data_IF_535069466945
#
_entry.id   IF_535069466945
#
_cell.length_a   1.000
_cell.length_b   1.000
_cell.length_c   1.000
_cell.angle_alpha   90.00
_cell.angle_beta   90.00
_cell.angle_gamma   90.00
#
_symmetry.space_group_name_H-M   'P 1'
#
loop_
_entity.id
_entity.type
_entity.pdbx_description
1 polymer ?
#
# COMPACT_ATOMS: atom_id res chain seq x y z
N UNK A 1 -49.38 -69.57 20.17
CA UNK A 1 -50.77 -69.85 19.69
C UNK A 1 -51.19 -69.23 18.69
N UNK A 2 -51.33 -69.38 18.03
CA UNK A 2 -52.62 -69.82 16.49
C UNK A 2 -53.22 -68.64 16.12
N UNK A 3 -53.15 -68.93 15.03
CA UNK A 3 -53.58 -69.31 13.58
C UNK A 3 -53.86 -67.99 12.75
N UNK A 4 -54.46 -68.01 11.63
CA UNK A 4 -53.95 -68.73 10.84
C UNK A 4 -54.52 -67.96 9.31
N UNK A 5 -53.82 -67.60 8.13
CA UNK A 5 -54.22 -68.38 6.71
C UNK A 5 -55.71 -67.67 6.56
N UNK A 6 -55.81 -66.97 5.30
CA UNK A 6 -56.48 -67.34 4.21
C UNK A 6 -56.28 -66.63 3.06
N UNK A 7 -56.14 -67.46 2.47
CA UNK A 7 -56.07 -67.48 0.44
C UNK A 7 -57.63 -66.82 -0.14
N UNK A 8 -57.87 -66.10 -0.93
CA UNK A 8 -59.09 -66.28 -1.83
C UNK A 8 -58.40 -65.33 -3.18
N UNK A 9 -58.23 -66.22 -4.50
CA UNK A 9 -58.17 -65.99 -5.80
C UNK A 9 -59.23 -64.93 -6.34
N UNK A 10 -58.25 -64.29 -7.43
CA UNK A 10 -58.38 -63.42 -8.72
C UNK A 10 -60.21 -63.01 -8.89
N UNK A 11 -60.47 -62.30 -9.91
CA UNK A 11 -60.08 -62.30 -11.16
C UNK A 11 -59.51 -61.57 -11.65
N UNK A 12 -58.90 -61.82 -12.91
CA UNK A 12 -58.34 -61.13 -14.46
C UNK A 12 -59.30 -59.85 -14.80
N UNK A 13 -59.06 -58.68 -15.35
CA UNK A 13 -60.19 -57.57 -15.99
C UNK A 13 -58.77 -56.75 -16.50
N UNK A 14 -58.79 -57.57 -18.29
CA UNK A 14 -58.00 -56.99 -18.94
C UNK A 14 -58.67 -55.46 -19.30
N UNK A 15 -57.75 -54.27 -19.14
CA UNK A 15 -58.26 -52.68 -19.42
C UNK A 15 -56.98 -52.43 -20.75
N UNK A 16 -57.22 -52.29 -21.57
CA UNK A 16 -56.84 -51.92 -22.26
C UNK A 16 -56.30 -50.11 -22.74
N UNK A 17 -55.01 -49.71 -22.09
CA UNK A 17 -54.63 -48.31 -21.71
C UNK A 17 -53.67 -48.23 -22.89
N UNK A 18 -54.21 -47.04 -23.35
CA UNK A 18 -53.30 -46.02 -24.62
C UNK A 18 -52.45 -45.48 -23.91
N UNK A 19 -51.22 -45.76 -24.47
CA UNK A 19 -50.17 -45.30 -24.12
C UNK A 19 -49.91 -43.86 -24.59
N UNK A 20 -50.25 -42.79 -23.87
CA UNK A 20 -50.19 -41.36 -23.55
C UNK A 20 -48.36 -41.26 -22.96
N UNK A 21 -47.45 -40.85 -23.66
CA UNK A 21 -46.13 -40.04 -23.62
C UNK A 21 -46.20 -39.00 -22.69
N UNK A 22 -46.10 -38.72 -21.67
CA UNK A 22 -45.49 -37.51 -21.30
C UNK A 22 -44.11 -36.83 -21.97
N UNK A 23 -44.25 -35.94 -22.92
CA UNK A 23 -43.19 -34.83 -23.47
C UNK A 23 -42.69 -34.34 -22.06
N UNK A 24 -41.46 -34.52 -21.98
CA UNK A 24 -40.47 -34.56 -20.42
C UNK A 24 -39.87 -32.77 -21.46
N UNK A 25 -40.91 -32.14 -20.97
CA UNK A 25 -40.44 -30.30 -21.39
C UNK A 25 -39.11 -30.38 -20.46
N UNK A 26 -37.77 -29.95 -21.47
CA UNK A 26 -36.22 -30.20 -20.80
C UNK A 26 -36.83 -28.57 -19.89
N UNK A 27 -36.85 -28.73 -18.64
CA UNK A 27 -36.77 -27.24 -18.01
C UNK A 27 -35.37 -26.99 -17.73
N UNK A 28 -34.73 -25.83 -19.14
CA UNK A 28 -33.49 -24.78 -18.49
C UNK A 28 -33.14 -24.31 -17.34
N UNK A 29 -32.02 -24.76 -16.84
CA UNK A 29 -32.22 -23.64 -15.58
C UNK A 29 -31.21 -22.95 -16.02
N UNK A 30 -32.09 -21.40 -15.34
CA UNK A 30 -31.63 -20.13 -15.96
C UNK A 30 -30.14 -20.13 -15.17
N UNK A 31 -30.01 -19.52 -16.56
CA UNK A 31 -28.28 -19.01 -16.93
C UNK A 31 -28.34 -18.05 -15.61
N UNK A 32 -27.54 -18.83 -14.74
CA UNK A 32 -26.43 -17.80 -14.00
C UNK A 32 -26.27 -16.50 -14.47
N UNK A 33 -26.37 -15.30 -14.06
CA UNK A 33 -25.54 -14.39 -14.22
C UNK A 33 -24.45 -13.89 -14.45
N UNK A 34 -22.95 -14.12 -14.98
CA UNK A 34 -21.90 -14.08 -14.47
C UNK A 34 -21.55 -12.98 -13.28
N UNK A 35 -21.84 -13.69 -12.57
CA UNK A 35 -20.70 -12.95 -11.12
C UNK A 35 -19.87 -11.62 -12.03
N UNK A 36 -20.09 -10.64 -12.09
CA UNK A 36 -18.90 -9.82 -12.64
C UNK A 36 -18.16 -9.70 -11.37
N UNK A 37 -17.25 -10.41 -11.16
CA UNK A 37 -16.20 -10.33 -10.39
C UNK A 37 -15.10 -9.22 -11.02
N UNK A 38 -15.00 -7.73 -10.25
CA UNK A 38 -14.41 -6.55 -10.40
C UNK A 38 -13.01 -6.92 -10.63
N UNK A 39 -12.48 -6.64 -11.89
CA UNK A 39 -10.69 -6.74 -12.11
C UNK A 39 -10.12 -6.92 -10.62
N UNK A 40 -9.41 -7.77 -10.47
CA UNK A 40 -8.94 -7.71 -8.76
C UNK A 40 -7.47 -7.30 -9.29
N UNK A 41 -6.79 -5.92 -8.87
CA UNK A 41 -5.82 -4.87 -9.20
C UNK A 41 -4.57 -6.02 -8.58
N UNK A 42 -3.70 -6.01 -9.63
CA UNK A 42 -2.37 -6.76 -9.31
C UNK A 42 -1.60 -6.25 -8.00
N UNK A 43 -0.79 -7.24 -7.58
CA UNK A 43 -0.17 -6.32 -6.18
C UNK A 43 0.64 -5.18 -6.94
N UNK A 44 1.60 -4.97 -7.59
CA UNK A 44 2.44 -4.61 -8.14
C UNK A 44 1.62 -3.37 -8.82
N UNK A 45 1.12 -3.51 -9.42
CA UNK A 45 0.06 -2.16 -10.15
C UNK A 45 -0.62 -1.41 -8.43
N UNK A 46 -1.04 -1.90 -7.92
CA UNK A 46 -1.62 -1.39 -6.45
C UNK A 46 -0.52 -0.81 -6.05
N UNK A 47 0.43 -1.35 -6.01
CA UNK A 47 1.86 -0.54 -4.85
C UNK A 47 2.38 0.31 -5.86
N UNK A 48 2.41 0.53 -7.18
CA UNK A 48 2.89 1.67 -7.82
C UNK A 48 1.90 2.69 -7.71
N UNK A 49 0.61 2.42 -7.55
CA UNK A 49 -0.25 3.39 -7.44
C UNK A 49 -0.27 4.16 -6.39
N UNK A 50 -0.13 3.15 -5.26
CA UNK A 50 -0.27 3.64 -3.91
C UNK A 50 1.44 5.05 -4.04
N UNK A 51 2.27 3.94 -4.08
CA UNK A 51 3.33 5.32 -4.12
C UNK A 51 3.18 6.67 -4.90
N UNK A 52 2.61 6.80 -6.48
CA UNK A 52 2.49 7.44 -6.78
C UNK A 52 1.42 8.74 -6.12
N UNK A 53 0.54 7.95 -5.69
CA UNK A 53 -0.66 8.80 -4.66
C UNK A 53 0.23 9.62 -3.78
N UNK A 54 1.00 8.97 -3.17
CA UNK A 54 2.07 9.82 -1.59
C UNK A 54 3.09 10.27 -2.58
N UNK A 55 3.10 10.15 -3.76
CA UNK A 55 4.35 11.24 -4.25
C UNK A 55 3.89 12.46 -4.55
N UNK A 56 2.43 12.74 -5.30
CA UNK A 56 1.52 14.23 -5.37
C UNK A 56 1.23 14.68 -4.41
N UNK A 57 1.02 14.63 -3.17
CA UNK A 57 0.66 14.71 -1.93
C UNK A 57 1.27 15.93 -2.71
N UNK A 58 -0.35 17.03 -1.79
CA UNK A 58 0.11 18.83 -1.42
C UNK A 58 0.85 18.88 -0.50
N UNK A 59 1.68 19.89 -0.57
CA UNK A 59 3.42 19.96 0.74
C UNK A 59 4.24 18.85 1.11
N UNK A 60 4.12 17.55 0.34
CA UNK A 60 4.70 16.65 0.77
C UNK A 60 6.20 16.95 0.50
N UNK A 61 6.87 17.21 1.06
CA UNK A 61 8.56 17.54 1.21
C UNK A 61 9.64 16.65 1.95
N UNK A 62 10.94 16.99 1.33
CA UNK A 62 12.25 16.71 1.89
C UNK A 62 12.04 16.61 3.52
N UNK A 63 11.34 17.37 4.25
CA UNK A 63 11.10 16.91 5.58
C UNK A 63 10.32 15.91 6.01
N UNK A 64 9.22 15.36 5.10
CA UNK A 64 8.56 14.66 5.44
C UNK A 64 9.27 13.00 4.35
N UNK A 65 8.35 11.36 5.56
CA UNK A 65 8.78 10.57 4.88
C UNK A 65 7.65 9.58 4.92
N UNK A 66 6.82 9.10 4.07
CA UNK A 66 5.88 8.27 4.12
C UNK A 66 5.96 6.93 3.33
N UNK A 67 6.26 5.62 4.07
CA UNK A 67 6.13 4.32 3.68
C UNK A 67 5.12 3.96 3.90
N UNK A 68 5.09 2.48 2.67
CA UNK A 68 3.94 1.59 3.23
C UNK A 68 4.21 0.37 3.20
N UNK A 69 3.29 -0.56 3.54
CA UNK A 69 3.59 -2.04 3.58
C UNK A 69 1.80 -2.31 2.81
N UNK A 70 2.34 -3.64 2.09
CA UNK A 70 0.54 -4.11 0.93
C UNK A 70 0.50 -5.35 2.08
N UNK A 71 -0.51 -5.45 2.29
CA UNK A 71 -1.11 -7.54 2.41
C UNK A 71 -2.09 -7.55 1.86
N UNK A 72 -2.27 -8.07 0.50
CA UNK A 72 -3.09 -8.10 -0.33
C UNK A 72 -3.76 -6.66 -0.40
N UNK A 73 -4.98 -6.26 0.06
CA UNK A 73 -5.81 -4.98 -0.14
C UNK A 73 -5.96 -4.19 1.01
N UNK A 74 -4.89 -4.76 1.78
CA UNK A 74 -4.86 -4.02 3.33
C UNK A 74 -3.29 -2.98 3.23
N UNK A 75 -3.77 -1.80 3.61
CA UNK A 75 -2.49 -0.99 3.65
C UNK A 75 -2.06 -0.38 4.50
N UNK A 76 -0.66 -0.37 5.43
CA UNK A 76 -0.14 0.11 6.49
C UNK A 76 0.46 1.37 5.97
N UNK A 77 0.20 2.49 6.46
CA UNK A 77 0.84 3.45 6.08
C UNK A 77 2.18 3.86 7.62
N UNK A 78 3.39 4.18 7.12
CA UNK A 78 4.47 4.47 8.09
C UNK A 78 5.10 5.72 8.21
N UNK A 79 5.77 6.33 8.92
CA UNK A 79 6.70 7.38 9.17
C UNK A 79 6.26 8.53 9.45
N UNK A 80 7.11 9.72 9.29
CA UNK A 80 6.73 10.71 9.40
C UNK A 80 6.60 12.09 9.07
N UNK A 81 6.09 13.25 9.37
CA UNK A 81 5.20 14.25 8.53
C UNK A 81 5.42 15.36 9.46
N UNK A 82 5.79 16.79 9.18
CA UNK A 82 5.94 17.70 9.36
C UNK A 82 4.31 18.17 9.83
N UNK A 83 3.70 18.42 8.99
CA UNK A 83 2.01 18.34 8.97
C UNK A 83 1.19 17.43 9.85
N UNK A 84 -0.02 18.05 10.43
CA UNK A 84 -0.96 17.11 10.49
C UNK A 84 -1.81 16.75 9.14
N UNK A 85 -1.97 17.85 8.53
CA UNK A 85 -3.10 17.69 7.79
C UNK A 85 -1.97 16.40 6.38
N UNK A 86 -0.83 16.52 6.14
CA UNK A 86 -0.54 15.62 5.46
C UNK A 86 -0.53 14.07 5.66
N UNK A 87 -0.42 13.61 7.18
CA UNK A 87 -1.41 12.47 7.49
C UNK A 87 -2.26 12.10 7.06
N UNK A 88 -3.13 13.21 7.20
CA UNK A 88 -5.08 12.69 6.74
C UNK A 88 -4.90 12.64 4.89
N UNK A 89 -4.04 13.62 4.94
CA UNK A 89 -4.28 13.52 2.83
C UNK A 89 -3.93 12.15 2.61
N UNK A 90 -2.66 11.82 3.04
CA UNK A 90 -1.96 10.38 2.74
C UNK A 90 -3.35 8.62 3.15
N UNK A 91 -3.49 8.99 3.94
CA UNK A 91 -4.97 8.36 4.39
C UNK A 91 -5.93 8.22 3.15
N UNK A 92 -6.48 9.59 3.18
CA UNK A 92 -7.51 9.51 2.38
C UNK A 92 -7.29 9.12 1.03
N UNK A 93 -6.00 10.00 0.11
CA UNK A 93 -5.83 9.72 -0.90
C UNK A 93 -5.60 7.46 -1.02
N UNK A 94 -4.78 7.21 -0.37
CA UNK A 94 -4.53 5.85 -0.30
C UNK A 94 -6.07 5.47 -0.36
N UNK A 95 -7.01 5.49 0.60
CA UNK A 95 -8.19 5.21 0.90
C UNK A 95 -9.37 4.90 -0.35
N UNK A 96 -9.16 5.93 -0.94
CA UNK A 96 -9.45 6.45 -2.30
C UNK A 96 -9.22 5.59 -3.97
N UNK A 97 -8.68 5.02 -3.29
CA UNK A 97 -7.62 3.67 -4.42
C UNK A 97 -8.61 2.56 -4.61
N UNK A 98 -8.77 2.20 -5.92
CA UNK A 98 -9.66 0.74 -6.33
C UNK A 98 -8.20 -0.36 -5.57
N UNK A 99 -8.95 -1.19 -5.00
CA UNK A 99 -8.12 -2.34 -4.77
C UNK A 99 -7.70 -2.40 -3.12
N UNK A 100 -7.96 -1.05 -2.58
CA UNK A 100 -7.93 -0.76 -1.33
C UNK A 100 -9.09 -1.35 -0.03
N UNK A 101 -9.03 -2.03 0.86
CA UNK A 101 -10.20 -2.33 1.37
C UNK A 101 -9.90 -1.57 2.64
N UNK A 102 -8.79 -1.23 3.19
CA UNK A 102 -8.35 -0.38 4.08
C UNK A 102 -7.17 -0.15 4.49
N UNK A 103 -7.22 0.73 5.10
CA UNK A 103 -6.56 1.88 5.61
C UNK A 103 -5.69 1.86 7.46
N UNK A 104 -4.78 1.07 7.40
CA UNK A 104 -4.12 1.60 8.48
C UNK A 104 -2.94 2.41 8.86
N UNK A 105 -3.01 3.95 9.70
CA UNK A 105 -2.54 5.04 9.22
C UNK A 105 -1.84 5.51 10.93
N UNK A 106 -0.23 4.59 10.63
CA UNK A 106 1.01 4.72 11.42
C UNK A 106 1.87 5.75 11.66
N UNK A 107 1.07 6.89 10.58
CA UNK A 107 1.96 8.04 10.38
C UNK A 107 2.17 9.05 11.34
N UNK A 108 3.52 9.27 11.98
CA UNK A 108 3.68 10.20 13.48
C UNK A 108 3.97 11.17 12.86
N UNK A 109 3.39 12.69 13.53
CA UNK A 109 3.61 13.98 13.31
C UNK A 109 4.58 14.34 13.76
N UNK A 110 5.28 15.05 13.38
CA UNK A 110 6.73 15.37 14.39
C UNK A 110 6.22 16.48 15.25
N UNK A 111 7.05 16.88 16.53
CA UNK A 111 6.05 18.07 17.14
C UNK A 111 6.71 19.78 16.71
N UNK A 112 6.03 20.43 16.35
CA UNK A 112 6.78 22.10 16.02
C UNK A 112 7.91 22.62 17.24
N UNK A 113 8.73 22.96 16.48
CA UNK A 113 9.89 23.16 17.48
C UNK A 113 10.78 24.19 16.17
N UNK A 114 10.71 25.28 16.59
CA UNK A 114 11.30 26.51 15.68
C UNK A 114 13.07 26.27 15.64
N UNK A 115 13.49 25.38 16.78
CA UNK A 115 15.13 25.23 16.69
C UNK A 115 14.85 24.11 15.80
N UNK A 116 14.17 23.03 15.67
CA UNK A 116 14.25 22.01 14.75
C UNK A 116 14.07 22.79 13.44
N UNK A 117 13.45 23.54 13.48
CA UNK A 117 12.62 24.38 12.00
C UNK A 117 14.11 24.76 11.27
N UNK A 118 15.12 25.16 12.05
CA UNK A 118 16.32 26.11 11.32
C UNK A 118 17.44 24.98 11.36
N UNK A 119 17.57 23.80 12.19
CA UNK A 119 18.22 22.46 11.87
C UNK A 119 18.07 22.12 10.79
N UNK A 120 16.31 21.62 10.56
CA UNK A 120 16.11 21.39 9.35
C UNK A 120 16.53 22.09 7.88
N UNK A 121 16.36 23.36 7.81
CA UNK A 121 17.29 23.90 6.79
C UNK A 121 18.40 24.02 6.97
N UNK A 122 19.44 24.01 8.29
CA UNK A 122 20.38 23.97 7.96
C UNK A 122 21.51 22.72 7.59
N UNK A 123 20.65 21.95 7.76
CA UNK A 123 21.13 20.10 7.39
C UNK A 123 20.90 20.04 6.12
N UNK A 124 19.47 20.87 5.60
CA UNK A 124 19.25 20.87 4.10
C UNK A 124 20.21 21.04 3.11
N UNK A 125 20.47 22.41 3.81
CA UNK A 125 21.68 23.36 2.86
C UNK A 125 23.01 22.37 2.78
N UNK A 126 23.79 22.35 4.42
CA UNK A 126 24.72 21.27 4.24
C UNK A 126 24.87 19.91 3.47
N UNK A 127 24.15 19.14 2.88
CA UNK A 127 23.46 18.21 2.31
C UNK A 127 23.85 18.29 0.61
N UNK A 128 22.69 19.84 0.58
CA UNK A 128 22.48 19.69 -1.26
C UNK A 128 23.37 20.79 -1.88
N UNK A 129 24.24 21.60 -0.88
CA UNK A 129 25.12 22.41 -1.62
C UNK A 129 26.38 21.58 -1.79
N UNK A 130 26.71 20.76 -1.50
CA UNK A 130 27.08 19.43 -1.63
C UNK A 130 27.46 19.38 -3.36
N UNK A 131 28.36 19.41 -4.24
CA UNK A 131 28.25 19.13 -5.85
C UNK A 131 27.83 17.39 -5.72
N UNK A 132 28.30 16.33 -5.07
CA UNK A 132 27.54 14.96 -5.27
C UNK A 132 26.31 14.90 -5.19
N UNK A 133 25.51 15.47 -4.11
CA UNK A 133 24.57 15.50 -3.32
C UNK A 133 23.52 16.15 -4.30
N UNK A 134 23.46 17.54 -5.16
CA UNK A 134 22.77 18.55 -5.21
C UNK A 134 21.99 17.95 -6.40
N UNK A 135 22.34 16.97 -7.09
CA UNK A 135 21.81 16.13 -8.14
C UNK A 135 19.87 15.81 -7.40
N UNK A 136 20.38 15.48 -6.10
CA UNK A 136 19.34 15.09 -5.59
C UNK A 136 17.98 16.15 -5.09
N UNK A 137 18.45 17.42 -4.94
CA UNK A 137 17.51 18.35 -4.27
C UNK A 137 16.97 18.81 -6.25
N UNK A 138 17.31 18.83 -6.83
CA UNK A 138 16.51 18.78 -8.46
C UNK A 138 15.40 18.04 -8.68
N UNK A 139 15.19 17.05 -8.20
CA UNK A 139 14.07 16.35 -7.80
C UNK A 139 12.81 16.62 -7.67
N UNK A 140 11.68 16.46 -8.60
CA UNK A 140 10.79 16.51 -8.18
C UNK A 140 10.11 15.98 -6.96
N UNK A 141 10.62 14.89 -6.79
CA UNK A 141 10.12 14.09 -5.82
C UNK A 141 11.58 14.06 -4.50
N UNK A 142 11.30 14.15 -3.71
CA UNK A 142 12.47 13.58 -2.79
C UNK A 142 12.66 12.63 -2.71
N UNK A 143 14.44 12.65 -2.57
CA UNK A 143 14.88 11.37 -2.63
C UNK A 143 15.62 11.05 -1.90
N UNK A 144 16.02 12.08 -1.17
CA UNK A 144 16.72 12.19 0.66
C UNK A 144 15.87 12.84 1.23
N UNK A 145 15.13 11.84 1.94
CA UNK A 145 14.39 12.95 3.87
C UNK A 145 15.16 13.34 4.37
N UNK A 146 14.73 14.52 5.02
CA UNK A 146 15.94 14.79 6.90
C UNK A 146 14.37 14.90 7.71
N UNK A 147 14.66 13.68 8.25
CA UNK A 147 13.67 13.66 9.76
C UNK A 147 14.31 14.34 11.04
N UNK A 148 13.77 15.16 11.38
CA UNK A 148 14.40 16.12 12.81
C UNK A 148 13.74 15.70 13.75
N UNK A 149 13.74 15.55 14.90
CA UNK A 149 13.30 15.44 16.30
C UNK A 149 14.39 16.20 17.43
N UNK A 150 13.92 16.59 18.19
CA UNK A 150 14.51 17.53 19.37
C UNK A 150 16.32 17.52 18.78
N UNK A 151 16.63 17.71 17.92
CA UNK A 151 18.46 17.97 17.35
C UNK A 151 18.78 16.32 17.03
N UNK A 152 17.80 15.40 16.81
CA UNK A 152 17.99 14.10 16.42
C UNK A 152 17.88 14.17 14.54
N UNK A 153 18.79 13.87 13.84
CA UNK A 153 18.28 13.92 12.86
C UNK A 153 18.25 11.82 12.20
N UNK A 154 17.10 11.63 11.39
CA UNK A 154 17.17 10.39 10.47
C UNK A 154 17.14 10.75 9.21
N UNK A 155 17.77 10.35 8.49
CA UNK A 155 18.43 10.33 6.92
C UNK A 155 17.36 9.32 6.59
N UNK A 156 16.15 8.91 5.37
CA UNK A 156 15.93 8.06 4.91
C UNK A 156 16.07 8.19 3.37
N UNK A 157 15.66 7.13 2.43
CA UNK A 157 15.93 7.52 0.92
C UNK A 157 16.63 6.72 0.66
N UNK A 158 17.21 6.71 -0.97
CA UNK A 158 17.93 6.13 -1.40
C UNK A 158 18.98 6.44 -2.69
N UNK A 159 20.18 6.50 -2.76
CA UNK A 159 21.05 7.05 -3.21
C UNK A 159 21.67 5.82 -3.67
N UNK A 160 23.01 6.24 -4.82
CA UNK A 160 23.29 5.32 -6.13
C UNK A 160 24.90 4.98 -5.27
N UNK A 161 25.82 5.11 -3.84
CA UNK A 161 26.76 4.66 -3.92
C UNK A 161 26.07 4.88 -1.95
N UNK A 162 27.57 3.84 -1.76
CA UNK A 162 27.88 3.83 -0.06
C UNK A 162 28.42 5.43 -0.05
N UNK A 163 29.38 5.87 -0.86
CA UNK A 163 29.83 6.79 -0.62
C UNK A 163 28.94 8.21 -0.44
N UNK A 164 27.80 7.95 -1.63
CA UNK A 164 27.10 9.28 -1.15
C UNK A 164 26.06 9.38 -0.01
N UNK A 165 25.53 8.00 0.43
CA UNK A 165 25.25 7.49 1.40
C UNK A 165 25.92 7.99 2.69
N UNK A 166 27.39 7.70 2.84
CA UNK A 166 28.25 8.28 3.86
C UNK A 166 28.53 9.66 3.97
N UNK A 167 28.82 10.12 2.69
CA UNK A 167 28.65 11.97 2.67
C UNK A 167 27.20 12.58 3.21
N UNK A 168 26.53 11.73 3.14
CA UNK A 168 24.86 12.78 3.14
C UNK A 168 24.85 12.70 4.92
N UNK A 169 25.32 11.78 5.64
CA UNK A 169 25.36 11.59 6.98
C UNK A 169 26.53 12.35 7.50
N UNK A 170 27.39 12.76 6.94
CA UNK A 170 29.09 13.31 7.54
C UNK A 170 28.12 14.59 7.37
N UNK A 171 28.05 15.19 6.08
CA UNK A 171 26.94 16.39 5.99
C UNK A 171 26.17 17.30 6.81
N UNK A 172 25.31 15.87 7.31
CA UNK A 172 24.14 16.29 8.03
C UNK A 172 24.90 16.12 9.48
N UNK A 173 25.91 15.40 10.53
CA UNK A 173 26.40 15.85 11.53
C UNK A 173 27.91 17.03 11.72
N UNK A 174 27.84 17.30 10.35
CA UNK A 174 28.64 18.86 10.60
C UNK A 174 27.90 20.28 11.06
N UNK A 175 26.82 19.95 11.10
CA UNK A 175 25.44 21.06 11.52
C UNK A 175 26.15 21.07 12.77
N UNK A 176 26.14 22.07 13.37
CA UNK A 176 26.08 22.50 15.00
C UNK A 176 24.94 22.75 15.65
N UNK A 177 24.96 21.96 16.51
CA UNK A 177 24.01 21.75 17.60
C UNK A 177 22.89 20.46 16.86
N UNK A 178 23.60 19.87 15.88
CA UNK A 178 22.58 18.34 16.46
C UNK A 178 23.47 17.35 16.81
N UNK A 179 22.49 16.92 17.28
CA UNK A 179 22.67 15.94 18.38
C UNK A 179 23.14 14.47 18.00
N UNK A 180 23.07 13.69 17.23
CA UNK A 180 23.10 12.53 16.43
C UNK A 180 22.45 12.38 14.80
N UNK A 181 23.13 11.47 14.79
CA UNK A 181 22.35 11.19 12.80
C UNK A 181 22.48 9.65 12.56
N UNK A 182 21.18 9.22 12.38
CA UNK A 182 20.71 8.20 12.12
C UNK A 182 20.80 8.10 10.49
N UNK A 183 21.33 7.39 10.00
CA UNK A 183 21.41 7.13 8.41
C UNK A 183 20.78 5.72 7.96
N UNK A 184 19.69 5.80 7.48
CA UNK A 184 18.86 4.75 7.06
C UNK A 184 18.86 4.67 5.29
N UNK A 185 19.29 5.60 4.52
CA UNK A 185 19.64 5.29 3.49
C UNK A 185 19.81 3.92 2.86
N UNK A 186 19.39 3.54 1.51
CA UNK A 186 19.92 2.26 1.18
C UNK A 186 20.62 3.01 -0.10
N UNK A 187 21.14 2.18 -1.13
CA UNK A 187 21.47 1.83 -1.92
C UNK A 187 21.01 1.53 -3.33
N UNK A 188 20.84 1.95 -4.36
CA UNK A 188 20.25 1.39 -5.27
C UNK A 188 20.71 0.36 -6.23
N UNK A 189 20.12 -1.00 -6.12
CA UNK A 189 20.92 -2.12 -6.91
C UNK A 189 21.49 -1.60 -8.19
N UNK A 190 22.34 -1.88 -8.62
CA UNK A 190 23.04 -2.00 -10.10
C UNK A 190 21.97 -2.42 -11.08
N UNK A 191 21.49 -1.35 -12.06
CA UNK A 191 20.60 -1.95 -13.08
C UNK A 191 19.37 -1.26 -13.22
N UNK A 192 18.69 -0.69 -11.81
CA UNK A 192 17.35 0.51 -12.43
C UNK A 192 17.73 1.27 -12.34
N UNK A 193 16.57 1.56 -13.36
CA UNK A 193 16.67 2.88 -13.56
C UNK A 193 16.29 3.80 -12.74
N UNK A 194 16.73 4.94 -13.02
CA UNK A 194 16.01 5.92 -12.06
C UNK A 194 14.40 6.13 -12.59
N UNK A 195 13.56 5.86 -11.48
CA UNK A 195 11.72 6.48 -12.00
C UNK A 195 11.71 7.75 -11.86
#
# INVERSE_FOLDING_TARGET
MHHAIRRKLAPCFTILVILAAPSLRAQHPPAAKPATTAPKVEEPQLSHEIRHQLFVLPYYSVFDYIAFTLDGDKVTLTGYVVRPTLRANAEAAVKSLEGVSSVKNQIEVLPKSATDDDFRRAVYRSIFEDSTLQRYAASEVPVIHILLRNGEVTLEGVVSSEAEKNLASTRAASVSGIASVKNNISIRPKGTPAN
#
